data_IF_025643737021
#
_entry.id   IF_025643737021
#
_cell.length_a   1.000
_cell.length_b   1.000
_cell.length_c   1.000
_cell.angle_alpha   90.00
_cell.angle_beta   90.00
_cell.angle_gamma   90.00
#
_symmetry.space_group_name_H-M   'P 1'
#
loop_
_entity.id
_entity.type
_entity.pdbx_description
1 polymer ?
#
# COMPACT_ATOMS: atom_id res chain seq x y z
N UNK A 1 -20.97 3.57 12.03
CA UNK A 1 -19.42 3.78 12.18
C UNK A 1 -18.14 3.41 10.93
N UNK A 2 -18.39 4.48 9.90
CA UNK A 2 -17.60 4.31 8.82
C UNK A 2 -16.29 3.70 9.44
N UNK A 3 -15.86 2.42 9.38
CA UNK A 3 -14.40 1.81 9.49
C UNK A 3 -13.34 2.34 8.83
N UNK A 4 -12.62 3.32 8.93
CA UNK A 4 -11.27 3.33 8.26
C UNK A 4 -10.30 2.19 7.65
N UNK A 5 -10.77 1.19 7.84
CA UNK A 5 -10.40 -0.23 6.87
C UNK A 5 -11.05 -0.22 5.83
N UNK A 6 -11.92 0.75 5.28
CA UNK A 6 -12.73 0.72 3.73
C UNK A 6 -11.73 1.64 2.99
N UNK A 7 -10.34 2.19 3.91
CA UNK A 7 -9.71 3.34 2.65
C UNK A 7 -8.28 2.82 2.70
N UNK A 8 -8.28 2.21 1.46
CA UNK A 8 -6.50 2.56 1.29
C UNK A 8 -6.28 3.39 -0.13
N UNK A 9 -5.20 3.78 1.27
CA UNK A 9 -4.24 5.22 0.80
C UNK A 9 -3.08 4.56 -0.54
N UNK A 10 -3.59 4.81 -1.58
CA UNK A 10 -1.94 4.84 -2.86
C UNK A 10 -1.21 6.08 -2.93
N UNK A 11 -0.01 5.06 -2.90
CA UNK A 11 0.87 6.44 -2.03
C UNK A 11 2.03 5.79 -3.30
N UNK A 12 2.08 7.05 -4.56
CA UNK A 12 3.56 6.98 -4.59
C UNK A 12 5.04 7.34 -4.59
N UNK A 13 5.54 6.49 -4.04
CA UNK A 13 7.30 6.83 -3.57
C UNK A 13 8.30 6.67 -4.58
N UNK A 14 8.39 7.53 -5.76
CA UNK A 14 9.00 7.24 -6.54
C UNK A 14 10.17 8.49 -6.38
N UNK A 15 9.41 9.46 -5.99
CA UNK A 15 10.79 10.58 -5.64
C UNK A 15 10.04 11.11 -4.70
N UNK A 16 9.81 10.22 -3.54
CA UNK A 16 9.81 10.85 -2.04
C UNK A 16 10.77 11.75 -1.22
N UNK A 17 10.13 13.49 -0.90
CA UNK A 17 11.00 14.02 0.04
C UNK A 17 10.10 14.93 0.93
N UNK A 18 11.01 15.18 1.85
CA UNK A 18 10.77 15.84 2.86
C UNK A 18 10.18 17.27 2.54
N UNK A 19 9.09 18.07 2.62
CA UNK A 19 8.48 18.98 2.94
C UNK A 19 9.53 20.02 3.63
N UNK A 20 9.83 19.99 4.61
CA UNK A 20 10.19 20.40 5.59
C UNK A 20 11.79 21.17 5.45
N UNK A 21 12.77 20.22 4.37
CA UNK A 21 14.15 19.93 4.40
C UNK A 21 14.88 19.59 3.35
N UNK A 22 13.67 19.22 2.33
CA UNK A 22 14.30 18.07 1.09
C UNK A 22 14.81 17.26 1.09
N UNK A 23 15.15 16.48 2.25
CA UNK A 23 15.70 15.46 1.96
C UNK A 23 15.09 14.01 1.23
N UNK A 24 16.13 13.81 0.23
CA UNK A 24 15.35 12.46 -0.27
C UNK A 24 15.59 11.38 0.22
N UNK A 25 14.01 10.72 0.49
CA UNK A 25 14.06 9.62 1.01
C UNK A 25 13.87 8.23 0.14
N UNK A 26 13.83 7.15 0.70
CA UNK A 26 13.78 6.01 -0.62
C UNK A 26 11.97 4.69 0.20
N UNK A 27 12.20 4.96 1.23
CA UNK A 27 10.97 4.37 1.86
C UNK A 27 10.38 5.35 2.91
N UNK A 28 8.79 4.71 3.11
CA UNK A 28 8.09 5.30 3.49
C UNK A 28 7.97 5.18 5.10
N UNK A 29 8.93 4.02 5.60
CA UNK A 29 8.87 4.04 6.82
C UNK A 29 10.52 5.02 7.90
N UNK A 30 11.07 4.91 6.60
CA UNK A 30 12.30 5.83 6.66
C UNK A 30 11.75 7.53 6.59
N UNK A 31 10.96 8.06 6.02
CA UNK A 31 10.34 9.17 5.90
C UNK A 31 9.72 9.39 7.47
N UNK A 32 8.66 8.70 7.84
CA UNK A 32 8.02 8.39 9.44
C UNK A 32 9.03 8.62 9.97
N UNK A 33 10.29 8.10 10.47
CA UNK A 33 11.55 7.65 11.35
C UNK A 33 11.97 9.53 11.41
N UNK A 34 12.38 9.84 9.72
CA UNK A 34 13.23 11.10 9.86
C UNK A 34 11.88 12.52 10.34
N UNK A 35 10.77 12.39 9.80
CA UNK A 35 9.66 13.45 10.67
C UNK A 35 9.28 13.61 11.84
N UNK A 36 9.84 12.27 12.47
CA UNK A 36 10.05 12.13 13.84
C UNK A 36 11.13 12.67 14.55
N UNK A 37 12.10 11.98 13.77
CA UNK A 37 13.39 12.78 14.45
C UNK A 37 13.97 14.10 14.45
N UNK A 38 13.56 14.68 12.82
CA UNK A 38 14.82 15.67 12.72
C UNK A 38 13.41 17.12 12.59
N UNK A 39 11.72 17.18 12.73
CA UNK A 39 10.93 17.69 12.77
C UNK A 39 9.68 17.30 13.97
N UNK A 40 10.10 16.57 15.02
CA UNK A 40 9.06 16.33 15.74
C UNK A 40 7.57 15.99 15.78
N UNK A 41 7.42 15.77 14.45
CA UNK A 41 6.32 15.57 13.69
C UNK A 41 6.23 13.89 14.06
N UNK A 42 5.17 13.32 14.63
CA UNK A 42 5.07 11.74 15.23
C UNK A 42 3.66 11.57 14.41
N UNK A 43 3.82 10.44 13.65
CA UNK A 43 2.79 9.55 13.48
C UNK A 43 2.20 8.39 13.40
N UNK A 44 0.98 8.27 13.60
CA UNK A 44 0.35 6.71 14.12
C UNK A 44 1.04 5.48 12.97
N UNK A 45 1.54 5.06 13.84
CA UNK A 45 1.67 3.60 12.66
C UNK A 45 1.30 2.27 12.62
N UNK A 46 -0.11 2.55 13.61
CA UNK A 46 -0.68 1.69 13.27
C UNK A 46 -1.98 1.50 11.71
N UNK A 47 -1.79 3.19 11.35
CA UNK A 47 -1.90 3.22 9.64
C UNK A 47 -1.24 2.15 8.08
N UNK A 48 0.24 1.55 8.96
CA UNK A 48 0.43 1.24 7.86
C UNK A 48 -0.17 0.01 6.84
N UNK A 49 -1.29 -0.14 7.42
CA UNK A 49 -2.32 -1.55 6.82
C UNK A 49 -2.41 -0.81 5.72
N UNK A 50 -2.92 0.68 5.61
CA UNK A 50 -4.04 1.40 5.16
C UNK A 50 -3.22 1.79 3.90
N UNK A 51 -1.53 2.35 4.13
CA UNK A 51 -1.49 2.82 3.09
C UNK A 51 -0.48 2.19 2.04
N UNK A 52 -1.26 1.51 0.51
CA UNK A 52 -0.15 0.79 -0.23
C UNK A 52 0.77 1.93 -0.90
N UNK A 53 2.19 1.86 -0.98
CA UNK A 53 2.80 2.27 -1.00
C UNK A 53 3.30 1.83 -2.60
N UNK A 54 3.78 2.22 -3.94
CA UNK A 54 4.58 1.52 -4.81
C UNK A 54 5.08 2.64 -5.27
N UNK A 55 6.13 2.25 -6.38
CA UNK A 55 7.46 2.95 -7.04
C UNK A 55 7.07 2.61 -8.85
N UNK A 56 7.43 3.99 -9.57
CA UNK A 56 7.54 3.57 -11.08
C UNK A 56 9.02 3.18 -10.81
N UNK A 57 9.21 2.80 -12.05
CA UNK A 57 10.56 2.33 -12.52
C UNK A 57 11.09 4.08 -13.17
N UNK A 58 12.14 3.83 -13.68
CA UNK A 58 12.92 5.48 -14.34
C UNK A 58 11.87 5.52 -15.58
N UNK A 59 12.04 4.70 -16.24
CA UNK A 59 11.08 5.12 -17.70
C UNK A 59 9.60 5.05 -17.55
N UNK A 60 8.85 5.12 -15.99
CA UNK A 60 7.50 4.97 -15.72
C UNK A 60 6.61 3.82 -16.77
N UNK A 61 7.09 2.88 -17.29
CA UNK A 61 6.64 2.42 -17.93
C UNK A 61 6.28 1.15 -17.03
N UNK A 62 6.91 0.77 -16.11
CA UNK A 62 6.57 -0.43 -14.87
C UNK A 62 6.14 0.42 -13.78
N UNK A 63 5.28 -0.69 -13.31
CA UNK A 63 5.54 -0.01 -11.71
C UNK A 63 6.10 -1.37 -10.64
N UNK A 64 7.10 -0.87 -9.60
CA UNK A 64 7.78 -1.86 -9.03
C UNK A 64 6.82 -1.92 -7.38
N UNK A 65 6.63 -3.29 -7.34
CA UNK A 65 6.06 -3.71 -5.72
C UNK A 65 7.35 -3.18 -4.45
N UNK A 66 6.97 -1.86 -3.60
CA UNK A 66 8.02 -1.55 -2.82
C UNK A 66 8.31 -2.90 -1.35
N UNK A 67 7.61 -4.03 -1.27
CA UNK A 67 7.27 -4.92 -0.31
C UNK A 67 8.20 -6.31 -1.25
N UNK A 68 8.48 -6.29 -2.29
CA UNK A 68 9.08 -7.37 -2.72
C UNK A 68 9.66 -6.83 -4.47
N UNK A 69 10.34 -7.66 -4.90
CA UNK A 69 10.93 -7.18 -6.10
C UNK A 69 10.39 -7.58 -7.53
N UNK A 70 9.06 -7.62 -7.52
CA UNK A 70 7.82 -8.07 -8.76
C UNK A 70 7.61 -6.61 -9.17
N UNK A 71 7.33 -6.58 -10.89
CA UNK A 71 7.49 -5.20 -11.28
C UNK A 71 5.73 -5.61 -12.41
N UNK A 72 5.22 -4.95 -12.51
CA UNK A 72 3.58 -4.80 -13.31
C UNK A 72 3.56 -3.72 -14.11
N UNK A 73 3.20 -3.95 -15.34
CA UNK A 73 3.26 -3.39 -16.31
C UNK A 73 1.28 -2.42 -16.29
N UNK A 74 1.10 -2.57 -15.33
CA UNK A 74 -0.42 -1.73 -14.72
C UNK A 74 -0.70 -1.62 -13.49
N UNK A 75 -1.40 -0.45 -12.93
CA UNK A 75 -2.02 -0.14 -11.50
C UNK A 75 -2.68 -1.02 -11.41
N UNK A 76 -3.66 -2.16 -12.52
CA UNK A 76 -4.38 -2.91 -11.57
C UNK A 76 -4.05 -4.09 -11.10
N UNK A 77 -2.91 -4.97 -12.08
CA UNK A 77 -2.08 -6.09 -11.54
C UNK A 77 -1.72 -5.86 -10.48
N UNK A 78 -0.79 -4.76 -10.53
CA UNK A 78 -0.10 -4.39 -8.85
C UNK A 78 -0.67 -4.83 -7.77
N UNK A 79 -2.15 -3.44 -8.15
CA UNK A 79 -3.12 -3.50 -6.76
C UNK A 79 -3.73 -5.11 -6.61
N UNK A 80 -3.93 -5.98 -7.32
CA UNK A 80 -4.26 -7.53 -6.93
C UNK A 80 -3.23 -8.38 -6.32
N UNK A 81 -1.94 -8.16 -6.95
CA UNK A 81 -0.83 -8.56 -6.14
C UNK A 81 -0.77 -8.16 -4.74
N UNK A 82 -1.08 -6.98 -4.49
CA UNK A 82 -0.86 -6.45 -2.75
C UNK A 82 -1.44 -7.38 -1.91
N UNK A 83 -2.83 -7.94 -2.24
CA UNK A 83 -3.31 -8.88 -1.67
C UNK A 83 -2.29 -9.90 -1.35
N UNK A 84 -1.50 -10.06 -1.45
CA UNK A 84 -0.20 -11.09 -0.56
C UNK A 84 0.21 -10.54 0.06
N UNK A 85 0.70 -9.42 0.32
CA UNK A 85 1.21 -8.44 1.48
C UNK A 85 0.48 -7.64 2.16
N UNK A 86 -0.74 -7.18 2.02
CA UNK A 86 -2.15 -6.90 2.90
C UNK A 86 -3.31 -7.75 2.54
N UNK A 87 -3.79 -8.19 4.32
CA UNK A 87 -4.67 -9.25 4.24
C UNK A 87 -6.00 -8.50 4.97
N UNK A 88 -6.06 -7.52 4.89
CA UNK A 88 -6.97 -6.23 5.60
C UNK A 88 -8.41 -6.95 6.15
N UNK A 89 -8.51 -7.95 4.78
CA UNK A 89 -9.64 -8.35 4.82
C UNK A 89 -9.97 -9.71 4.51
N UNK A 90 -10.41 -10.41 5.03
CA UNK A 90 -10.42 -12.52 5.10
C UNK A 90 -11.11 -12.75 4.73
N UNK A 91 -11.40 -14.04 3.33
CA UNK A 91 -12.43 -14.38 3.19
C UNK A 91 -12.38 -15.70 4.42
N UNK A 92 -13.90 -15.62 4.91
CA UNK A 92 -14.03 -16.78 6.15
C UNK A 92 -14.46 -18.14 5.73
N UNK A 93 -14.54 -18.44 4.22
CA UNK A 93 -14.73 -19.35 3.52
C UNK A 93 -13.60 -20.48 3.40
N UNK A 94 -12.48 -19.61 2.18
CA UNK A 94 -11.12 -19.98 2.24
C UNK A 94 -9.88 -19.55 2.60
N UNK A 95 -10.02 -18.72 3.65
CA UNK A 95 -8.87 -18.00 4.42
C UNK A 95 -8.16 -17.37 3.25
N UNK A 96 -8.67 -16.51 2.05
CA UNK A 96 -7.67 -15.74 1.04
C UNK A 96 -7.81 -14.68 1.69
N UNK A 97 -6.68 -13.62 2.18
CA UNK A 97 -6.59 -12.38 2.43
C UNK A 97 -6.63 -11.57 1.05
N UNK A 98 -7.67 -10.34 1.42
CA UNK A 98 -7.49 -8.86 0.61
C UNK A 98 -7.02 -7.74 1.18
N UNK A 99 -6.76 -6.88 0.11
CA UNK A 99 -6.46 -5.10 0.67
C UNK A 99 -7.74 -4.63 1.05
N UNK A 100 -8.78 -4.46 -0.02
CA UNK A 100 -10.08 -3.80 0.10
C UNK A 100 -10.98 -4.68 0.58
N UNK A 101 -12.35 -4.31 0.71
CA UNK A 101 -13.85 -4.85 1.13
C UNK A 101 -14.21 -5.26 -0.62
N UNK A 102 -14.01 -4.06 -1.11
CA UNK A 102 -14.67 -5.11 -2.73
C UNK A 102 -13.99 -5.73 -3.38
N UNK A 103 -12.81 -5.78 -3.66
CA UNK A 103 -12.06 -7.45 -3.93
C UNK A 103 -12.78 -8.33 -3.15
N UNK A 104 -12.58 -8.05 -1.99
CA UNK A 104 -13.16 -9.28 -1.17
C UNK A 104 -14.40 -10.26 -1.66
N UNK A 105 -15.77 -8.83 -1.95
CA UNK A 105 -17.06 -9.07 -2.47
C UNK A 105 -17.18 -9.30 -3.78
N UNK A 106 -16.31 -9.06 -4.83
CA UNK A 106 -15.93 -9.81 -5.76
C UNK A 106 -15.56 -10.87 -5.81
N UNK A 107 -14.61 -11.32 -5.07
CA UNK A 107 -14.26 -13.28 -4.62
C UNK A 107 -15.40 -14.14 -4.40
N UNK A 108 -15.99 -13.26 -3.39
CA UNK A 108 -17.23 -14.30 -2.54
C UNK A 108 -18.27 -14.54 -3.80
N UNK A 109 -18.34 -13.99 -5.01
CA UNK A 109 -19.25 -14.63 -5.54
C UNK A 109 -18.65 -16.30 -6.54
N UNK A 110 -17.38 -16.31 -6.42
CA UNK A 110 -16.99 -17.91 -6.47
C UNK A 110 -16.91 -18.92 -5.88
N UNK A 111 -17.54 -18.36 -4.84
CA UNK A 111 -18.18 -19.57 -3.79
C UNK A 111 -19.38 -19.66 -4.18
N UNK A 112 -20.38 -18.96 -4.85
CA UNK A 112 -21.59 -19.50 -4.99
C UNK A 112 -21.77 -19.81 -6.42
N UNK A 113 -20.78 -20.55 -6.81
CA UNK A 113 -20.57 -20.63 -8.32
C UNK A 113 -20.55 -22.72 -7.57
#
# INVERSE_FOLDING_TARGET
CKSMAAYVVKLDITSLTCRLCDAKIEELDELIDHLAKEHGKHYDREIKGHIMPFRFEKNREKIKCVLCSNEFNNFKVLFEHMNVHFKNHVCEICGSGFINRRTLLTHGYRHLT
#
